data_IF_204689723947
#
_entry.id   IF_204689723947
#
_cell.length_a   1.000
_cell.length_b   1.000
_cell.length_c   1.000
_cell.angle_alpha   90.00
_cell.angle_beta   90.00
_cell.angle_gamma   90.00
#
_symmetry.space_group_name_H-M   'P 1'
#
loop_
_entity.id
_entity.type
_entity.pdbx_description
1 polymer ?
#
# COMPACT_ATOMS: atom_id res chain seq x y z
N UNK A 1 13.82 -4.22 4.80
CA UNK A 1 13.86 -4.96 6.12
C UNK A 1 13.18 -5.30 7.43
N UNK A 2 12.62 -6.38 7.64
CA UNK A 2 11.58 -6.37 8.59
C UNK A 2 12.37 -7.44 9.45
N UNK A 3 12.41 -7.02 10.84
CA UNK A 3 12.72 -7.91 11.74
C UNK A 3 11.76 -7.96 12.44
N UNK A 4 11.33 -9.55 13.00
CA UNK A 4 10.13 -9.92 13.59
C UNK A 4 10.61 -10.61 14.61
N UNK A 5 10.46 -9.22 15.92
CA UNK A 5 10.81 -10.16 16.98
C UNK A 5 10.05 -10.87 17.70
N UNK A 6 9.84 -11.56 18.79
CA UNK A 6 9.12 -12.47 19.39
C UNK A 6 8.02 -11.31 20.66
N UNK A 7 8.21 -10.13 20.59
CA UNK A 7 7.41 -9.31 21.33
C UNK A 7 6.30 -8.86 20.58
N UNK A 8 6.24 -8.67 19.48
CA UNK A 8 5.11 -7.88 18.39
C UNK A 8 5.35 -6.89 18.48
N UNK A 9 6.44 -6.16 18.43
CA UNK A 9 6.71 -5.09 17.69
C UNK A 9 7.09 -5.47 16.56
N UNK A 10 6.53 -5.26 15.34
CA UNK A 10 7.08 -4.70 14.41
C UNK A 10 7.68 -3.82 13.75
N UNK A 11 9.11 -3.65 13.83
CA UNK A 11 10.05 -2.65 13.54
C UNK A 11 9.91 -2.21 11.90
N UNK A 12 9.26 -0.97 11.87
CA UNK A 12 8.96 -0.75 10.36
C UNK A 12 10.06 0.59 9.91
N UNK A 13 10.90 0.02 8.99
CA UNK A 13 11.55 1.25 8.34
C UNK A 13 11.13 2.11 7.56
N UNK A 14 10.03 2.82 8.58
CA UNK A 14 9.56 3.68 7.82
C UNK A 14 10.03 5.38 7.11
N UNK A 15 10.35 5.26 5.62
CA UNK A 15 10.83 6.45 4.97
C UNK A 15 9.99 8.02 5.39
N UNK A 16 10.33 8.85 5.50
CA UNK A 16 9.73 9.80 5.54
C UNK A 16 9.72 10.59 7.50
N UNK A 17 9.52 9.91 8.13
CA UNK A 17 9.56 10.12 9.64
C UNK A 17 10.27 10.54 10.28
N UNK A 18 9.73 11.59 11.61
CA UNK A 18 10.81 11.81 12.27
C UNK A 18 10.79 10.68 13.25
N UNK A 19 12.01 10.66 13.59
CA UNK A 19 12.37 8.76 14.92
C UNK A 19 11.60 9.47 15.78
N UNK A 20 11.50 10.67 16.15
CA UNK A 20 11.08 11.00 17.77
C UNK A 20 9.53 11.25 17.78
N UNK A 21 8.45 10.92 16.55
CA UNK A 21 7.60 10.71 16.83
C UNK A 21 6.62 9.50 16.52
N UNK A 22 7.99 8.03 16.76
CA UNK A 22 7.26 6.84 16.52
C UNK A 22 6.64 6.33 17.54
N UNK A 23 7.09 7.07 18.92
CA UNK A 23 5.82 6.15 20.17
C UNK A 23 4.34 6.89 19.54
N UNK A 24 3.61 7.83 19.12
CA UNK A 24 2.89 8.09 18.58
C UNK A 24 2.07 8.33 17.49
N UNK A 25 2.69 6.72 16.76
CA UNK A 25 2.03 6.29 15.48
C UNK A 25 0.83 5.70 15.63
N UNK A 26 -0.40 6.19 15.42
CA UNK A 26 -1.72 5.16 16.09
C UNK A 26 -2.34 5.26 14.40
N UNK A 27 -1.92 3.77 13.90
CA UNK A 27 -2.63 3.06 12.38
C UNK A 27 -4.14 2.74 13.03
N UNK A 28 -4.78 2.55 12.30
CA UNK A 28 -5.89 2.19 12.37
C UNK A 28 -6.12 0.96 11.84
N UNK A 29 -5.21 0.81 10.69
CA UNK A 29 -4.91 -0.84 9.85
C UNK A 29 -3.64 -1.55 10.13
N UNK A 30 -4.16 -2.67 10.55
CA UNK A 30 -2.78 -3.84 10.99
C UNK A 30 -2.78 -4.10 9.37
N UNK A 31 -1.30 -4.71 9.32
CA UNK A 31 -1.12 -5.20 7.99
C UNK A 31 -1.92 -6.29 7.55
N UNK A 32 -2.26 -7.30 7.92
CA UNK A 32 -3.52 -8.24 7.98
C UNK A 32 -4.54 -8.15 7.31
N UNK A 33 -5.20 -7.10 7.80
CA UNK A 33 -6.14 -6.34 7.29
C UNK A 33 -6.00 -5.36 5.61
N UNK A 34 -5.08 -4.67 5.81
CA UNK A 34 -4.35 -4.40 3.95
C UNK A 34 -4.07 -5.32 3.79
N UNK A 35 -3.56 -6.37 4.03
CA UNK A 35 -3.64 -7.15 2.44
C UNK A 35 -4.65 -7.82 2.38
N UNK A 36 -5.95 -7.80 3.09
CA UNK A 36 -7.14 -8.51 2.95
C UNK A 36 -7.75 -7.49 2.07
N UNK A 37 -7.90 -6.48 2.47
CA UNK A 37 -8.14 -5.00 1.87
C UNK A 37 -7.76 -5.23 0.00
N UNK A 38 -6.33 -4.90 0.08
CA UNK A 38 -5.47 -5.01 -1.20
C UNK A 38 -6.12 -6.62 -2.34
N UNK A 39 -6.10 -7.44 -1.41
CA UNK A 39 -6.98 -8.77 -1.92
C UNK A 39 -8.55 -8.52 -2.58
N UNK A 40 -8.89 -8.16 -1.81
CA UNK A 40 -10.58 -8.02 -1.94
C UNK A 40 -10.80 -6.58 -3.44
N UNK A 41 -9.18 -5.64 -3.05
CA UNK A 41 -9.95 -4.51 -3.93
C UNK A 41 -9.08 -5.50 -5.50
N UNK A 42 -8.02 -6.12 -5.49
CA UNK A 42 -7.89 -6.75 -7.12
C UNK A 42 -8.86 -7.97 -7.39
N UNK A 43 -9.71 -8.61 -6.30
CA UNK A 43 -10.83 -9.25 -6.91
C UNK A 43 -12.19 -8.93 -7.32
N UNK A 44 -12.10 -7.74 -6.63
CA UNK A 44 -13.01 -6.79 -7.22
C UNK A 44 -13.14 -6.17 -8.49
N UNK A 45 -12.14 -5.65 -8.81
CA UNK A 45 -11.41 -4.87 -10.02
C UNK A 45 -11.04 -5.94 -11.41
N UNK A 46 -10.50 -6.91 -11.49
CA UNK A 46 -10.32 -8.02 -11.69
C UNK A 46 -8.45 -7.93 -12.34
N UNK A 47 -7.65 -7.39 -10.96
CA UNK A 47 -6.51 -6.94 -11.39
C UNK A 47 -5.53 -7.84 -11.27
N UNK A 48 -5.08 -8.01 -12.30
CA UNK A 48 -3.65 -8.94 -12.61
C UNK A 48 -2.56 -9.32 -11.56
N UNK A 49 -2.49 -8.75 -10.37
CA UNK A 49 -1.49 -8.15 -9.77
C UNK A 49 -1.68 -9.12 -8.54
N UNK A 50 -0.09 -9.50 -8.14
CA UNK A 50 0.05 -10.50 -6.92
C UNK A 50 0.94 -9.58 -5.71
N UNK A 51 0.26 -10.27 -4.83
CA UNK A 51 0.85 -9.15 -3.57
C UNK A 51 1.66 -10.43 -3.05
N UNK A 52 3.14 -9.91 -2.42
CA UNK A 52 3.91 -11.02 -1.96
C UNK A 52 3.96 -10.37 -0.43
N UNK A 53 3.03 -10.72 0.42
CA UNK A 53 3.01 -10.22 2.14
C UNK A 53 4.14 -10.82 2.54
N UNK A 54 5.08 -11.62 2.22
CA UNK A 54 6.44 -11.96 2.95
C UNK A 54 7.77 -11.26 2.86
N UNK A 55 7.24 -10.18 1.67
CA UNK A 55 8.39 -9.46 1.65
C UNK A 55 8.59 -7.86 1.84
N UNK A 56 8.49 -7.69 2.86
CA UNK A 56 8.75 -6.31 3.87
C UNK A 56 9.51 -5.34 2.91
N UNK A 57 9.50 -5.62 1.71
CA UNK A 57 9.75 -4.81 0.68
C UNK A 57 8.60 -3.98 -0.16
N UNK A 58 7.23 -4.13 0.27
CA UNK A 58 5.71 -4.28 -0.79
C UNK A 58 5.46 -3.11 0.15
N UNK A 59 4.93 -2.92 1.21
CA UNK A 59 4.48 -2.81 2.24
C UNK A 59 5.40 -1.48 3.03
N UNK A 60 4.80 0.04 2.57
CA UNK A 60 5.16 1.45 3.22
C UNK A 60 3.92 2.10 3.96
N UNK A 61 4.68 2.74 5.06
CA UNK A 61 3.55 3.95 5.62
C UNK A 61 4.51 5.54 5.53
N UNK A 62 3.16 5.77 5.31
CA UNK A 62 3.67 7.74 5.35
C UNK A 62 2.80 8.72 6.35
N UNK A 63 3.39 9.18 6.45
CA UNK A 63 2.71 10.30 7.75
C UNK A 63 1.64 11.31 6.47
N UNK A 64 1.71 11.49 5.57
CA UNK A 64 0.99 12.13 4.60
C UNK A 64 2.07 11.58 3.25
N UNK A 65 0.63 11.21 2.25
CA UNK A 65 0.97 11.09 0.93
C UNK A 65 -0.24 11.73 -0.19
N UNK A 66 -0.04 11.87 -1.11
CA UNK A 66 -0.42 12.99 -2.10
C UNK A 66 -2.02 12.96 -2.26
N UNK A 67 -2.72 13.43 -2.26
CA UNK A 67 -4.17 13.57 -1.85
C UNK A 67 -5.14 12.82 -0.96
N UNK A 68 -4.24 11.79 -0.06
CA UNK A 68 -4.85 11.44 1.17
C UNK A 68 -4.82 12.27 2.57
N UNK A 69 -5.99 11.70 3.46
CA UNK A 69 -6.13 12.76 4.40
C UNK A 69 -5.09 11.85 5.55
N UNK A 70 -4.45 12.11 6.33
CA UNK A 70 -4.06 11.80 7.47
C UNK A 70 -2.75 10.45 7.14
N UNK A 71 -2.74 9.46 7.77
CA UNK A 71 -2.18 8.27 7.71
C UNK A 71 -2.19 7.36 6.20
N UNK A 72 -0.83 7.18 5.22
CA UNK A 72 -1.34 6.41 3.89
C UNK A 72 -0.37 5.00 3.92
N UNK A 73 -0.93 4.01 3.83
CA UNK A 73 -0.08 2.65 3.27
C UNK A 73 0.30 2.46 1.75
N UNK A 74 1.13 2.05 1.75
CA UNK A 74 1.25 2.06 -0.04
C UNK A 74 1.36 0.38 -0.24
N UNK A 75 0.74 -0.46 -0.94
CA UNK A 75 1.32 -1.74 -1.18
C UNK A 75 1.32 -2.06 -2.61
N UNK A 76 2.58 -2.25 -2.80
CA UNK A 76 3.41 -2.81 -4.49
C UNK A 76 3.13 -4.18 -4.49
N UNK A 77 2.43 -4.23 -6.03
CA UNK A 77 1.92 -5.67 -6.54
C UNK A 77 2.66 -5.96 -7.65
N UNK A 78 3.20 -7.13 -7.59
CA UNK A 78 3.90 -7.15 -9.22
C UNK A 78 2.95 -7.85 -10.22
N UNK A 79 2.88 -6.64 -11.34
CA UNK A 79 1.72 -7.32 -12.41
C UNK A 79 2.78 -8.05 -13.61
N UNK A 80 1.51 -9.19 -14.32
CA UNK A 80 2.34 -9.44 -15.53
C UNK A 80 3.60 -8.20 -16.36
N UNK A 81 4.52 -8.57 -17.16
CA UNK A 81 4.72 -7.44 -17.75
C UNK A 81 4.02 -7.58 -18.97
N UNK A 82 4.00 -6.30 -19.04
CA UNK A 82 3.26 -5.51 -20.60
C UNK A 82 3.84 -5.87 -21.76
N UNK A 83 3.31 -6.74 -23.32
CA UNK A 83 3.89 -6.61 -24.49
C UNK A 83 4.01 -5.41 -24.83
N UNK A 84 3.60 -4.19 -24.42
CA UNK A 84 3.31 -2.67 -24.87
C UNK A 84 4.41 -1.94 -23.97
N UNK A 85 5.30 -2.85 -23.13
CA UNK A 85 5.93 -1.49 -22.08
C UNK A 85 5.57 -1.14 -21.10
N UNK A 86 5.72 -0.67 -20.04
CA UNK A 86 5.37 -0.04 -18.40
C UNK A 86 6.38 -1.12 -17.67
N UNK A 87 6.16 -0.49 -16.12
CA UNK A 87 6.95 -1.28 -15.27
C UNK A 87 6.60 -3.06 -15.04
N UNK A 88 6.52 -3.83 -14.14
CA UNK A 88 6.14 -5.05 -13.61
C UNK A 88 5.57 -4.55 -12.12
N UNK A 89 5.39 -3.44 -11.55
CA UNK A 89 5.04 -2.57 -10.83
C UNK A 89 3.52 -2.12 -10.54
N UNK A 90 2.49 -2.60 -9.68
CA UNK A 90 1.71 -1.26 -9.36
C UNK A 90 1.55 -1.44 -8.04
N UNK A 91 0.79 0.13 -7.06
CA UNK A 91 1.25 0.45 -6.35
C UNK A 91 -0.20 1.02 -5.92
N UNK A 92 -0.46 0.17 -4.86
CA UNK A 92 -2.01 0.54 -4.36
C UNK A 92 -1.66 1.96 -3.13
N UNK A 93 -2.21 2.52 -3.41
CA UNK A 93 -2.58 3.77 -2.11
C UNK A 93 -3.71 3.59 -0.95
N UNK A 94 -3.67 3.57 0.21
CA UNK A 94 -4.96 3.49 1.30
C UNK A 94 -4.41 4.38 1.93
N UNK A 95 -5.78 5.02 2.15
CA UNK A 95 -6.16 6.03 3.35
C UNK A 95 -6.23 4.87 4.60
N UNK A 96 -5.07 5.37 5.84
CA UNK A 96 -5.19 4.86 6.84
C UNK A 96 -6.92 5.07 7.49
N UNK A 97 -7.20 6.20 7.36
CA UNK A 97 -8.31 7.04 8.18
C UNK A 97 -9.42 6.04 8.07
N UNK A 98 -9.52 6.15 6.39
CA UNK A 98 -10.65 5.92 6.09
C UNK A 98 -11.18 3.98 5.58
N UNK A 99 -9.75 3.45 5.43
CA UNK A 99 -9.57 2.01 6.09
C UNK A 99 -9.68 1.51 4.44
N UNK A 100 -9.51 2.14 3.62
CA UNK A 100 -9.62 1.70 2.29
C UNK A 100 -8.39 2.10 1.00
N UNK A 101 -8.59 1.89 -0.12
CA UNK A 101 -7.75 2.06 -1.12
C UNK A 101 -8.47 3.73 -1.63
N UNK A 102 -7.53 4.62 -2.17
CA UNK A 102 -7.67 5.98 -2.37
C UNK A 102 -7.94 5.86 -3.87
N UNK A 103 -6.37 5.04 -4.72
CA UNK A 103 -5.94 5.01 -5.96
C UNK A 103 -5.17 4.29 -5.79
N UNK A 104 -4.84 3.92 -7.35
CA UNK A 104 -3.24 3.07 -7.42
C UNK A 104 -2.85 4.17 -8.82
N UNK A 105 -1.15 3.86 -8.66
CA UNK A 105 -0.22 3.91 -9.58
C UNK A 105 -0.48 2.92 -10.45
N UNK A 106 -0.79 2.88 -12.06
CA UNK A 106 -0.43 2.14 -13.01
C UNK A 106 0.83 1.73 -12.79
N UNK A 107 1.86 0.78 -14.10
CA UNK A 107 3.02 0.45 -14.44
C UNK A 107 3.47 1.64 -14.74
N UNK A 108 3.26 3.18 -15.55
CA UNK A 108 3.60 3.85 -16.22
C UNK A 108 3.50 5.39 -15.14
N UNK A 109 3.34 4.69 -13.84
CA UNK A 109 3.42 6.04 -12.42
C UNK A 109 2.09 6.67 -12.99
N UNK A 110 0.99 6.45 -13.75
CA UNK A 110 -0.02 7.41 -13.38
C UNK A 110 -1.11 6.65 -12.77
N UNK A 111 -1.62 8.02 -11.86
CA UNK A 111 -2.89 7.36 -10.86
C UNK A 111 -4.16 7.06 -11.62
N UNK A 112 -4.69 5.82 -11.47
CA UNK A 112 -5.57 5.55 -11.64
C UNK A 112 -6.75 5.06 -10.13
N UNK A 113 -7.94 5.59 -9.92
CA UNK A 113 -9.01 5.09 -9.13
C UNK A 113 -10.45 4.08 -9.96
N UNK A 114 -9.90 2.66 -10.57
CA UNK A 114 -10.87 2.26 -10.95
C UNK A 114 -12.43 2.71 -10.36
N UNK A 115 -12.49 2.23 -9.00
CA UNK A 115 -13.37 2.83 -7.96
C UNK A 115 -13.66 3.82 -8.08
N UNK A 116 -13.80 4.66 -8.84
CA UNK A 116 -14.29 6.10 -9.22
C UNK A 116 -14.77 6.26 -10.16
N UNK A 117 -15.64 5.90 -10.43
CA UNK A 117 -16.14 6.16 -12.09
C UNK A 117 -16.01 7.64 -12.67
N UNK A 118 -15.21 7.61 -13.41
CA UNK A 118 -15.86 8.95 -14.59
C UNK A 118 -17.05 9.63 -14.46
N UNK A 119 -17.39 10.19 -13.55
CA UNK A 119 -18.82 10.96 -14.49
C UNK A 119 -18.04 12.26 -15.43
#
# INVERSE_FOLDING_TARGET
MVVSDEQKVISFWILGIDRNKIPEIYTKLTTDQLLQIAQSYNDEYDLEGVIYPNHGESIFFYEKFEHVEGYSWIINMNVPPSPYGGGDMVSLVFSDEKACVEYMFDPSGYPIAPHSDDD
#
